data_IF_023405897236
#
_entry.id   IF_023405897236
#
_cell.length_a   1.000
_cell.length_b   1.000
_cell.length_c   1.000
_cell.angle_alpha   90.00
_cell.angle_beta   90.00
_cell.angle_gamma   90.00
#
_symmetry.space_group_name_H-M   'P 1'
#
loop_
_entity.id
_entity.type
_entity.pdbx_description
1 polymer ?
#
# COMPACT_ATOMS: atom_id res chain seq x y z
N UNK A 1 8.76 40.98 6.46
CA UNK A 1 7.54 41.12 5.49
C UNK A 1 6.53 39.49 6.23
N UNK A 2 5.52 39.07 6.44
CA UNK A 2 5.04 38.26 6.66
C UNK A 2 4.49 37.39 6.01
N UNK A 3 4.90 36.04 5.45
CA UNK A 3 4.68 35.29 4.80
C UNK A 3 3.46 34.39 5.02
N UNK A 4 1.78 35.23 5.08
CA UNK A 4 0.72 34.40 5.08
C UNK A 4 0.41 33.08 4.16
N UNK A 5 0.95 32.24 4.27
CA UNK A 5 0.80 30.89 3.76
C UNK A 5 -0.91 30.50 3.23
N UNK A 6 -0.95 30.58 2.61
CA UNK A 6 -3.00 30.67 2.20
C UNK A 6 -3.46 29.34 3.01
N UNK A 7 -4.60 29.58 3.86
CA UNK A 7 -4.84 28.59 4.35
C UNK A 7 -5.71 27.55 3.13
N UNK A 8 -5.78 27.87 2.26
CA UNK A 8 -6.14 26.68 1.07
C UNK A 8 -5.11 25.96 0.75
N UNK A 9 -3.78 26.15 0.62
CA UNK A 9 -2.55 25.51 0.38
C UNK A 9 -2.24 25.05 1.67
N UNK A 10 -2.29 24.78 3.20
CA UNK A 10 -2.34 23.73 4.25
C UNK A 10 -3.46 23.10 3.75
N UNK A 11 -4.28 23.10 3.62
CA UNK A 11 -5.84 22.16 3.51
C UNK A 11 -5.15 21.33 2.10
N UNK A 12 -5.19 22.07 0.84
CA UNK A 12 -4.75 21.18 0.12
C UNK A 12 -3.36 19.93 0.15
N UNK A 13 -2.46 20.25 1.16
CA UNK A 13 -1.22 19.45 1.55
C UNK A 13 -1.61 17.96 2.44
N UNK A 14 -3.24 18.70 3.32
CA UNK A 14 -3.82 17.82 4.31
C UNK A 14 -4.45 16.36 3.40
N UNK A 15 -4.93 17.38 2.88
CA UNK A 15 -5.91 16.50 1.89
C UNK A 15 -5.73 15.36 0.64
N UNK A 16 -4.04 15.88 0.83
CA UNK A 16 -3.20 15.77 -0.85
C UNK A 16 -2.36 14.78 -0.26
N UNK A 17 -2.16 14.20 0.93
CA UNK A 17 -1.37 12.95 1.40
C UNK A 17 -1.92 11.57 0.88
N UNK A 18 -0.99 10.87 0.75
CA UNK A 18 -0.94 9.89 -0.19
C UNK A 18 -2.10 9.08 -0.43
N UNK A 19 -2.72 8.93 -1.52
CA UNK A 19 -3.60 8.17 -2.56
C UNK A 19 -3.01 6.77 -2.32
N UNK A 20 -1.76 6.48 -2.07
CA UNK A 20 -1.42 4.82 -1.98
C UNK A 20 -1.89 4.04 -0.84
N UNK A 21 -2.70 4.49 -0.36
CA UNK A 21 -3.35 3.55 0.76
C UNK A 21 -4.46 3.31 -0.43
N UNK A 22 -3.67 2.52 -1.54
CA UNK A 22 -4.61 1.17 -1.97
C UNK A 22 -4.91 0.29 -1.59
N UNK A 23 -6.66 -0.03 -1.92
CA UNK A 23 -7.19 -0.82 -1.24
C UNK A 23 -6.30 -1.72 -1.32
N UNK A 24 -5.80 -2.57 -0.01
CA UNK A 24 -4.81 -3.37 -0.07
C UNK A 24 -5.73 -4.56 -0.69
N UNK A 25 -5.29 -5.06 -1.67
CA UNK A 25 -5.66 -6.48 -2.47
C UNK A 25 -5.94 -7.85 -1.89
N UNK A 26 -7.44 -8.29 -1.53
CA UNK A 26 -7.28 -8.97 -0.57
C UNK A 26 -7.17 -10.25 -1.65
N UNK A 27 -6.03 -10.66 -1.89
CA UNK A 27 -5.22 -11.74 -2.32
C UNK A 27 -4.89 -12.84 -1.20
N UNK A 28 -5.10 -14.66 -1.58
CA UNK A 28 -4.49 -15.93 -1.49
C UNK A 28 -3.94 -16.55 -2.26
N UNK A 29 -2.68 -16.94 -1.57
CA UNK A 29 -2.10 -17.81 -2.67
C UNK A 29 -1.89 -19.30 -1.97
N UNK A 30 -1.80 -20.15 -2.46
CA UNK A 30 -1.04 -21.36 -1.92
C UNK A 30 0.86 -21.74 -2.25
N UNK A 31 1.64 -22.32 -1.37
CA UNK A 31 2.87 -22.03 -2.58
C UNK A 31 3.37 -23.67 -2.64
N UNK A 32 3.99 -24.33 -2.78
CA UNK A 32 4.65 -25.41 -3.55
C UNK A 32 4.40 -26.62 -2.55
N UNK A 33 4.71 -26.39 -1.14
CA UNK A 33 4.53 -27.14 -0.27
C UNK A 33 2.86 -27.47 0.10
N UNK A 34 1.89 -26.18 -0.25
CA UNK A 34 0.46 -26.78 0.38
C UNK A 34 -0.19 -25.43 1.09
N UNK A 35 1.07 -24.60 1.50
CA UNK A 35 0.66 -23.80 2.69
C UNK A 35 0.13 -22.81 2.04
N UNK A 36 -1.14 -22.05 2.92
CA UNK A 36 -2.24 -21.00 2.11
C UNK A 36 -1.73 -19.89 3.17
N UNK A 37 -1.34 -18.78 2.25
CA UNK A 37 -1.18 -17.68 2.77
C UNK A 37 -2.39 -16.42 2.62
N UNK A 38 -2.57 -15.86 3.52
CA UNK A 38 -3.89 -14.69 3.02
C UNK A 38 -3.11 -13.49 3.64
N UNK A 39 -3.76 -12.37 2.86
CA UNK A 39 -2.99 -11.27 3.04
C UNK A 39 -3.02 -10.49 4.38
N UNK A 40 -4.50 -10.53 5.18
CA UNK A 40 -4.89 -10.40 6.70
C UNK A 40 -3.67 -10.85 7.24
N UNK A 41 -3.40 -12.14 7.47
CA UNK A 41 -2.22 -12.64 7.94
C UNK A 41 -0.75 -12.37 7.89
N UNK A 42 -0.69 -11.38 7.25
CA UNK A 42 0.58 -11.20 6.75
C UNK A 42 0.97 -9.23 7.07
N UNK A 43 -0.18 -8.82 7.46
CA UNK A 43 0.16 -7.14 7.82
C UNK A 43 1.50 -6.68 8.36
N UNK A 44 1.63 -5.82 8.26
CA UNK A 44 3.15 -5.36 8.48
C UNK A 44 4.34 -5.70 8.54
N UNK A 45 4.00 -6.98 7.50
CA UNK A 45 5.26 -7.51 7.12
C UNK A 45 5.61 -7.34 5.73
N UNK A 46 6.81 -6.17 5.09
CA UNK A 46 6.57 -5.91 4.42
C UNK A 46 7.30 -7.94 3.51
N UNK A 47 6.41 -7.49 2.44
CA UNK A 47 6.29 -9.02 1.27
C UNK A 47 7.07 -8.57 0.16
N UNK A 48 7.64 -9.30 -0.27
CA UNK A 48 8.57 -9.17 -1.55
C UNK A 48 7.95 -10.08 -2.45
N UNK A 49 7.56 -9.77 -3.74
CA UNK A 49 6.61 -10.57 -4.78
C UNK A 49 7.27 -10.81 -5.89
N UNK A 50 8.22 -12.18 -6.51
CA UNK A 50 8.62 -12.66 -7.20
C UNK A 50 7.91 -13.31 -8.33
N UNK A 51 7.21 -12.42 -9.66
CA UNK A 51 6.30 -12.73 -10.23
C UNK A 51 7.54 -13.75 -11.43
N UNK A 52 7.52 -14.77 -11.56
CA UNK A 52 7.76 -15.84 -12.47
C UNK A 52 7.18 -16.62 -13.59
N UNK A 53 7.36 -16.66 -14.79
CA UNK A 53 6.51 -17.47 -15.32
C UNK A 53 7.80 -18.86 -15.86
N UNK A 54 6.64 -19.98 -15.88
CA UNK A 54 7.18 -21.14 -16.82
C UNK A 54 6.40 -21.76 -17.66
N UNK A 55 7.30 -21.70 -18.64
CA UNK A 55 5.96 -21.94 -20.08
C UNK A 55 7.08 -22.69 -21.00
#
# INVERSE_FOLDING_TARGET
MKHIVPFYLLVTLLVGSPLYASTALNFSFTDLEGTTYILSDLKGTPLVINIGSHW
#
